data_IF_039849239807
#
_entry.id   IF_039849239807
#
_cell.length_a   1.000
_cell.length_b   1.000
_cell.length_c   1.000
_cell.angle_alpha   90.00
_cell.angle_beta   90.00
_cell.angle_gamma   90.00
#
_symmetry.space_group_name_H-M   'P 1'
#
loop_
_entity.id
_entity.type
_entity.pdbx_description
1 polymer ?
#
# COMPACT_ATOMS: atom_id res chain seq x y z
N UNK A 1 -2.45 -13.26 -11.95
CA UNK A 1 -1.42 -12.80 -10.99
C UNK A 1 -1.80 -11.86 -10.11
N UNK A 2 -1.83 -11.83 -9.35
CA UNK A 2 -2.53 -10.55 -8.36
C UNK A 2 -1.54 -9.36 -8.23
N UNK A 3 -2.07 -8.30 -8.29
CA UNK A 3 -2.23 -6.68 -8.44
C UNK A 3 -0.95 -6.39 -7.45
N UNK A 4 -0.96 -6.77 -6.11
CA UNK A 4 0.53 -6.40 -5.60
C UNK A 4 1.19 -7.29 -5.77
N UNK A 5 1.29 -8.50 -6.34
CA UNK A 5 2.34 -9.36 -6.80
C UNK A 5 3.09 -8.41 -7.85
N UNK A 6 2.15 -7.60 -8.75
CA UNK A 6 2.92 -7.41 -9.73
C UNK A 6 3.76 -6.13 -9.22
N UNK A 7 3.25 -4.74 -8.38
CA UNK A 7 3.75 -4.05 -7.73
C UNK A 7 4.91 -4.48 -7.07
N UNK A 8 4.92 -5.59 -6.50
CA UNK A 8 6.30 -6.11 -5.94
C UNK A 8 7.47 -6.22 -6.60
N UNK A 9 6.62 -6.92 -8.03
CA UNK A 9 8.02 -7.46 -9.16
C UNK A 9 8.24 -5.78 -9.11
N UNK A 10 7.79 -4.96 -9.69
CA UNK A 10 7.85 -3.81 -10.24
C UNK A 10 9.28 -3.08 -9.65
N UNK A 11 8.45 -2.85 -7.82
CA UNK A 11 9.99 -1.99 -7.53
C UNK A 11 10.81 -3.21 -7.05
N UNK A 12 11.07 -4.39 -7.01
CA UNK A 12 12.40 -5.08 -7.08
C UNK A 12 12.92 -4.74 -8.38
N UNK A 13 12.45 -4.95 -9.90
CA UNK A 13 13.35 -4.86 -10.91
C UNK A 13 14.32 -3.35 -10.52
N UNK A 14 13.34 -2.16 -10.27
CA UNK A 14 13.87 -0.82 -10.39
C UNK A 14 14.62 -0.53 -9.03
N UNK A 15 14.22 -1.24 -7.79
CA UNK A 15 15.37 -2.01 -6.67
C UNK A 15 16.84 -2.19 -7.67
N UNK A 16 16.83 -3.18 -8.28
CA UNK A 16 17.82 -4.19 -8.88
C UNK A 16 18.69 -3.04 -9.86
N UNK A 17 17.84 -2.34 -11.02
CA UNK A 17 18.03 -1.47 -12.17
C UNK A 17 18.98 -0.25 -11.45
N UNK A 18 19.35 0.09 -10.26
CA UNK A 18 19.82 1.16 -9.31
C UNK A 18 21.45 0.33 -8.69
N UNK A 19 21.28 -0.63 -8.62
CA UNK A 19 22.61 -1.55 -8.04
C UNK A 19 22.04 -1.86 -6.56
N UNK A 20 20.57 -1.78 -6.27
CA UNK A 20 20.36 -1.89 -5.19
C UNK A 20 19.89 -3.75 -4.73
N UNK A 21 20.24 -3.93 -3.65
CA UNK A 21 19.76 -5.67 -3.36
C UNK A 21 18.35 -5.16 -2.93
N UNK A 22 17.04 -6.16 -3.59
CA UNK A 22 16.09 -6.24 -2.81
C UNK A 22 15.65 -6.83 -2.04
N UNK A 23 16.44 -8.19 -1.37
CA UNK A 23 16.72 -8.63 -0.65
C UNK A 23 17.35 -8.25 0.94
N UNK A 24 17.66 -7.15 0.67
CA UNK A 24 18.34 -6.95 2.28
C UNK A 24 17.26 -6.00 3.06
N UNK A 25 17.43 -6.64 4.07
CA UNK A 25 16.50 -5.82 5.47
C UNK A 25 17.77 -4.63 6.02
N UNK A 26 17.35 -3.92 5.30
CA UNK A 26 18.35 -2.35 5.63
C UNK A 26 17.35 -2.22 6.78
N UNK A 27 18.12 -0.94 7.86
CA UNK A 27 17.55 -0.44 8.82
C UNK A 27 16.09 0.27 8.76
N UNK A 28 15.76 1.09 7.08
CA UNK A 28 14.21 1.12 6.87
C UNK A 28 13.76 0.50 6.47
N UNK A 29 14.11 -0.58 6.14
CA UNK A 29 12.64 -1.76 5.70
C UNK A 29 12.70 -2.50 6.96
N UNK A 30 13.34 -2.85 7.87
CA UNK A 30 13.21 -3.03 9.52
C UNK A 30 11.99 -2.45 10.47
N UNK A 31 12.06 -0.68 9.90
CA UNK A 31 11.48 -0.29 10.57
C UNK A 31 10.17 0.15 9.68
N UNK A 32 9.89 -0.26 8.53
CA UNK A 32 8.59 -0.23 7.76
C UNK A 32 7.96 -1.70 8.17
N UNK A 33 8.42 -2.89 8.03
CA UNK A 33 7.91 -3.62 9.07
C UNK A 33 7.81 -3.89 10.38
N UNK A 34 8.32 -3.12 11.24
CA UNK A 34 7.93 -2.80 12.62
C UNK A 34 6.78 -1.79 12.49
N UNK A 35 6.02 -0.80 11.68
CA UNK A 35 5.16 -0.12 11.72
C UNK A 35 4.57 -0.84 10.93
N UNK A 36 4.19 -2.05 10.12
CA UNK A 36 3.13 -2.53 9.68
C UNK A 36 2.96 -3.59 10.27
N UNK A 37 4.09 -4.38 11.30
CA UNK A 37 3.15 -5.44 11.76
C UNK A 37 2.04 -5.37 12.82
N UNK A 38 1.71 -4.25 12.95
CA UNK A 38 0.28 -3.92 13.71
C UNK A 38 -0.60 -4.33 13.01
N UNK A 39 -0.74 -3.85 11.95
CA UNK A 39 -1.94 -4.70 10.97
C UNK A 39 -2.23 -5.94 11.15
N UNK A 40 -0.84 -6.52 10.45
CA UNK A 40 -0.82 -8.13 10.14
C UNK A 40 -1.29 -8.39 11.51
N UNK A 41 -0.88 -8.26 12.49
CA UNK A 41 -1.50 -8.81 13.53
C UNK A 41 -2.91 -8.98 14.23
N UNK A 42 -3.65 -7.62 13.29
CA UNK A 42 -4.91 -7.62 13.64
C UNK A 42 -5.92 -8.61 12.75
N UNK A 43 -5.20 -8.43 11.53
CA UNK A 43 -5.63 -9.68 10.59
C UNK A 43 -5.90 -10.73 10.94
N UNK A 44 -5.44 -11.00 11.28
CA UNK A 44 -4.68 -13.07 11.56
C UNK A 44 -5.04 -13.44 12.72
N UNK A 45 -5.47 -12.24 13.63
CA UNK A 45 -5.90 -12.75 14.78
C UNK A 45 -7.17 -13.44 14.56
N UNK A 46 -7.87 -14.61 14.84
CA UNK A 46 -9.02 -15.06 14.39
C UNK A 46 -10.50 -14.65 15.22
N UNK A 47 -10.05 -13.85 16.70
CA UNK A 47 -10.78 -13.09 17.29
C UNK A 47 -11.12 -11.55 16.93
N UNK A 48 -10.86 -11.13 15.78
CA UNK A 48 -10.68 -9.52 15.52
C UNK A 48 -12.20 -10.29 14.66
N UNK A 49 -13.38 -9.22 14.78
CA UNK A 49 -14.18 -9.33 14.18
C UNK A 49 -14.07 -8.58 12.96
N UNK A 50 -14.61 -9.41 11.61
CA UNK A 50 -14.67 -8.80 10.58
C UNK A 50 -14.04 -6.61 10.03
N UNK A 51 -15.29 -6.17 10.33
CA UNK A 51 -15.35 -5.07 10.57
C UNK A 51 -14.28 -4.14 11.13
N UNK A 52 -13.57 -4.53 12.22
CA UNK A 52 -12.21 -4.71 13.01
C UNK A 52 -10.95 -4.37 11.72
N UNK A 53 -11.14 -5.79 10.85
CA UNK A 53 -9.99 -5.91 10.33
C UNK A 53 -10.32 -5.31 9.19
N UNK A 54 -11.34 -4.94 8.72
CA UNK A 54 -11.78 -3.95 7.66
C UNK A 54 -10.81 -2.67 8.13
N UNK A 55 -11.05 -2.35 9.10
CA UNK A 55 -10.64 -1.01 9.59
C UNK A 55 -8.95 -1.38 9.73
N UNK A 56 -8.07 -2.18 9.63
CA UNK A 56 -6.84 -2.77 9.50
C UNK A 56 -6.11 -2.60 8.15
N UNK A 57 -7.38 -3.14 7.45
CA UNK A 57 -6.85 -2.92 5.77
C UNK A 57 -7.03 -1.32 5.68
N UNK A 58 -8.06 -0.67 6.13
CA UNK A 58 -8.37 0.43 5.85
C UNK A 58 -6.88 1.39 5.77
N UNK A 59 -6.63 1.26 7.10
CA UNK A 59 -4.99 1.36 7.52
C UNK A 59 -3.83 1.29 6.56
N UNK A 60 -3.69 -0.20 5.97
CA UNK A 60 -2.38 -0.57 4.98
C UNK A 60 -2.69 0.54 3.56
N UNK A 61 -4.49 0.18 3.37
CA UNK A 61 -4.97 1.23 1.89
C UNK A 61 -4.22 2.88 1.97
N UNK A 62 -4.41 3.30 3.22
CA UNK A 62 -4.28 5.10 3.10
C UNK A 62 -2.83 4.88 3.24
N UNK A 63 -1.76 4.07 3.59
CA UNK A 63 -0.27 4.20 3.95
C UNK A 63 -0.35 3.52 2.51
N UNK A 64 0.23 2.52 1.44
CA UNK A 64 -0.09 2.12 0.47
C UNK A 64 -0.15 3.81 -0.80
N UNK A 65 -1.46 3.86 -0.77
CA UNK A 65 -1.79 5.26 -1.28
C UNK A 65 -0.91 6.31 -1.03
N UNK A 66 -0.57 7.02 0.08
CA UNK A 66 0.35 7.59 -0.17
C UNK A 66 2.19 7.32 -0.19
N UNK A 67 2.18 6.11 0.17
CA UNK A 67 3.53 6.01 -0.06
C UNK A 67 3.58 5.81 -1.51
N UNK A 68 2.96 5.54 -2.72
CA UNK A 68 2.78 5.57 -4.51
C UNK A 68 2.73 7.11 -4.68
N UNK A 69 2.00 8.03 -4.10
CA UNK A 69 1.33 9.28 -4.74
C UNK A 69 3.19 9.88 -4.34
N UNK A 70 3.80 9.36 -3.11
CA UNK A 70 5.45 10.20 -2.34
C UNK A 70 6.85 9.73 -3.57
N UNK A 71 6.75 8.67 -3.63
CA UNK A 71 7.54 7.57 -4.93
C UNK A 71 7.24 8.32 -5.99
N UNK A 72 6.21 8.45 -6.40
CA UNK A 72 5.83 8.84 -8.20
C UNK A 72 6.20 10.62 -8.20
N UNK A 73 6.07 11.34 -6.84
CA UNK A 73 6.68 12.60 -6.76
C UNK A 73 8.49 12.74 -6.70
N UNK A 74 9.06 11.90 -6.13
CA UNK A 74 10.59 11.56 -5.55
C UNK A 74 11.20 10.98 -6.99
N UNK A 75 10.13 9.87 -7.58
CA UNK A 75 10.67 9.98 -9.00
C UNK A 75 10.45 10.92 -10.04
N UNK A 76 9.93 11.48 -10.36
CA UNK A 76 9.37 12.97 -10.91
C UNK A 76 10.94 13.76 -10.50
N UNK A 77 10.86 13.86 -9.58
CA UNK A 77 12.02 15.28 -8.70
C UNK A 77 13.14 14.95 -9.60
N UNK A 78 13.48 13.43 -9.21
CA UNK A 78 14.93 12.89 -9.47
C UNK A 78 15.40 12.41 -11.26
N UNK A 79 14.00 12.91 -11.84
CA UNK A 79 14.42 12.11 -13.53
C UNK A 79 14.15 10.76 -13.65
N UNK A 80 13.77 10.40 -12.54
CA UNK A 80 13.48 8.84 -13.07
C UNK A 80 11.74 8.74 -13.76
N UNK A 81 11.87 8.99 -14.67
CA UNK A 81 10.73 9.25 -15.52
C UNK A 81 9.41 8.07 -15.46
N UNK A 82 10.40 6.63 -15.47
CA UNK A 82 9.96 5.39 -16.08
C UNK A 82 9.36 5.02 -14.95
N UNK A 83 9.85 5.80 -13.78
CA UNK A 83 9.69 4.73 -11.85
C UNK A 83 8.43 5.43 -11.52
N UNK A 84 8.14 7.16 -12.22
CA UNK A 84 7.09 7.94 -11.62
C UNK A 84 5.85 7.69 -12.72
N UNK A 85 5.98 6.95 -13.78
CA UNK A 85 5.29 6.86 -14.21
C UNK A 85 3.79 5.24 -14.01
N UNK A 86 5.12 4.23 -13.77
CA UNK A 86 4.69 3.49 -12.93
C UNK A 86 4.00 3.30 -11.84
N UNK A 87 4.42 3.88 -10.33
CA UNK A 87 4.29 4.52 -9.15
C UNK A 87 2.69 5.48 -9.48
N UNK A 88 2.55 6.27 -10.55
CA UNK A 88 1.43 6.86 -10.69
C UNK A 88 0.27 6.04 -10.96
N UNK A 89 0.50 5.06 -11.55
CA UNK A 89 -0.66 3.69 -12.78
C UNK A 89 -0.85 3.10 -11.35
N UNK A 90 0.10 2.58 -10.55
CA UNK A 90 -0.47 1.78 -9.29
C UNK A 90 -0.58 2.90 -8.05
N UNK A 91 -0.61 3.93 -7.97
CA UNK A 91 -1.30 5.12 -7.39
C UNK A 91 -2.98 5.11 -7.48
N UNK A 92 -2.97 5.05 -8.64
CA UNK A 92 -4.45 4.85 -9.51
C UNK A 92 -5.47 3.98 -8.87
N UNK A 93 -4.47 2.41 -8.99
CA UNK A 93 -4.84 0.74 -8.30
C UNK A 93 -5.55 1.39 -7.06
N UNK A 94 -4.10 1.66 -6.11
CA UNK A 94 -4.74 1.43 -4.43
C UNK A 94 -6.03 2.57 -4.37
N UNK A 95 -5.98 3.62 -5.25
CA UNK A 95 -7.35 5.21 -4.54
C UNK A 95 -8.47 3.76 -5.40
N UNK A 96 -8.86 3.25 -5.92
CA UNK A 96 -9.87 2.49 -6.32
C UNK A 96 -9.80 1.99 -4.89
N UNK A 97 -8.46 1.07 -4.22
CA UNK A 97 -8.63 -0.44 -3.13
C UNK A 97 -9.15 1.00 -1.98
N UNK A 98 -8.71 1.70 -1.88
CA UNK A 98 -8.94 2.28 -1.16
C UNK A 98 -10.24 3.17 -0.88
N UNK A 99 -11.18 3.66 -1.80
CA UNK A 99 -11.95 3.65 -2.10
C UNK A 99 -13.21 2.54 -1.71
N UNK A 100 -12.88 1.60 -2.34
CA UNK A 100 -13.71 0.20 -1.92
C UNK A 100 -13.35 0.25 -0.44
N UNK A 101 -12.45 -0.19 0.34
CA UNK A 101 -12.48 -0.63 1.81
C UNK A 101 -13.58 0.53 2.91
N UNK A 102 -12.87 2.03 2.23
CA UNK A 102 -14.02 3.09 2.79
C UNK A 102 -15.47 2.82 2.85
N UNK A 103 -15.72 2.22 1.44
CA UNK A 103 -17.39 1.90 1.38
C UNK A 103 -17.45 0.62 2.31
N UNK A 104 -16.79 -0.36 2.35
CA UNK A 104 -17.03 -1.51 3.33
C UNK A 104 -17.24 -1.08 4.57
N UNK A 105 -16.56 -0.31 5.23
CA UNK A 105 -15.94 -0.16 6.37
C UNK A 105 -17.16 1.22 7.01
N UNK A 106 -17.47 1.97 5.71
CA UNK A 106 -18.80 3.06 6.41
C UNK A 106 -19.86 2.16 6.29
N UNK A 107 -20.34 1.14 5.25
CA UNK A 107 -21.54 0.68 5.43
C UNK A 107 -21.60 -0.42 6.87
N UNK A 108 -20.59 -0.85 7.03
CA UNK A 108 -20.63 -2.14 8.27
C UNK A 108 -20.57 -0.68 9.49
N UNK A 109 -19.90 0.51 9.62
CA UNK A 109 -20.98 1.62 10.94
C UNK A 109 -22.25 1.45 10.11
N UNK A 110 -22.97 1.24 9.55
CA UNK A 110 -24.29 1.65 9.08
C UNK A 110 -24.30 3.86 8.49
N UNK A 111 -23.48 4.04 8.30
CA UNK A 111 -23.04 5.31 7.60
C UNK A 111 -23.17 4.74 5.89
N UNK A 112 -24.41 5.45 5.55
CA UNK A 112 -25.11 5.90 4.49
C UNK A 112 -24.73 7.20 3.44
N UNK A 113 -23.87 7.20 2.53
CA UNK A 113 -23.65 8.47 1.73
C UNK A 113 -24.83 9.16 1.81
N UNK A 114 -25.33 10.05 2.00
CA UNK A 114 -25.92 11.62 1.84
C UNK A 114 -26.37 11.49 0.17
N UNK A 115 -27.75 11.44 -0.15
CA UNK A 115 -27.94 11.81 -1.64
C UNK A 115 -27.46 12.66 -2.24
#
# INVERSE_FOLDING_TARGET
MNEEHRHMIMLEKEMTRMGGDPTAVTPSADLAATASSGVLKVIVDPRTPLLQSLEAVLIAELTDQASWEQLALLASQTGAKDLAKQATAAEQIEQEHLRRVKAWVSAGHGIHPSS
#
